data_IF_318295268915
#
_entry.id   IF_318295268915
#
_cell.length_a   1.000
_cell.length_b   1.000
_cell.length_c   1.000
_cell.angle_alpha   90.00
_cell.angle_beta   90.00
_cell.angle_gamma   90.00
#
_symmetry.space_group_name_H-M   'P 1'
#
loop_
_entity.id
_entity.type
_entity.pdbx_description
1 polymer ?
#
# COMPACT_ATOMS: atom_id res chain seq x y z
N UNK A 1 15.33 27.68 20.09
CA UNK A 1 15.60 25.76 20.27
C UNK A 1 14.71 25.45 21.18
N UNK A 2 13.66 26.33 22.25
CA UNK A 2 12.93 25.83 23.56
C UNK A 2 11.48 25.11 22.73
N UNK A 3 10.96 26.12 21.65
CA UNK A 3 9.87 25.64 20.95
C UNK A 3 9.87 24.62 20.15
N UNK A 4 11.46 24.10 19.70
CA UNK A 4 11.41 23.32 18.49
C UNK A 4 11.14 22.10 19.91
N UNK A 5 12.04 22.16 20.84
CA UNK A 5 11.67 21.27 21.69
C UNK A 5 10.42 20.34 22.46
N UNK A 6 9.46 21.46 22.91
CA UNK A 6 7.97 21.34 22.61
C UNK A 6 7.58 20.84 21.88
N UNK A 7 7.41 21.50 20.39
CA UNK A 7 7.01 20.55 19.58
C UNK A 7 7.15 18.82 18.97
N UNK A 8 8.43 19.02 19.03
CA UNK A 8 8.94 17.11 18.97
C UNK A 8 8.24 16.35 20.26
N UNK A 9 8.05 16.83 21.84
CA UNK A 9 7.72 16.36 22.50
C UNK A 9 5.98 15.93 22.57
N UNK A 10 4.99 17.11 21.79
CA UNK A 10 3.85 17.07 21.18
C UNK A 10 3.59 16.16 20.35
N UNK A 11 4.53 16.23 19.34
CA UNK A 11 4.46 14.60 18.27
C UNK A 11 4.26 13.99 18.50
N UNK A 12 5.06 13.37 19.47
CA UNK A 12 5.23 11.84 20.44
C UNK A 12 3.86 11.17 20.94
N UNK A 13 3.57 13.19 21.70
CA UNK A 13 2.81 12.93 23.05
C UNK A 13 0.99 12.54 22.07
N UNK A 14 0.92 13.15 20.63
CA UNK A 14 -0.54 13.39 20.04
C UNK A 14 -0.70 12.00 19.40
N UNK A 15 -2.16 11.48 19.52
CA UNK A 15 -2.60 9.88 19.05
C UNK A 15 -3.15 10.43 17.41
N UNK A 16 -3.25 11.43 17.66
CA UNK A 16 -4.16 12.32 15.93
C UNK A 16 -3.10 12.29 15.12
N UNK A 17 -3.47 11.65 13.72
CA UNK A 17 -2.52 12.14 12.82
C UNK A 17 -2.15 12.86 12.41
N UNK A 18 -3.57 13.54 11.86
CA UNK A 18 -3.49 14.80 11.82
C UNK A 18 -3.37 15.64 12.23
N UNK A 19 -3.05 16.05 13.85
CA UNK A 19 -2.30 16.61 14.65
C UNK A 19 -0.35 16.36 14.42
N UNK A 20 -0.45 15.04 14.42
CA UNK A 20 1.01 14.82 13.84
C UNK A 20 1.46 15.48 13.12
N UNK A 21 0.84 15.19 11.77
CA UNK A 21 1.47 15.83 10.59
C UNK A 21 1.40 17.66 10.61
N UNK A 22 0.34 18.08 11.32
CA UNK A 22 0.65 19.39 11.31
C UNK A 22 1.50 20.02 12.69
N UNK A 23 1.87 19.55 13.55
CA UNK A 23 2.81 19.51 14.35
C UNK A 23 4.38 19.37 13.42
N UNK A 24 4.78 18.47 12.62
CA UNK A 24 5.59 17.95 11.69
C UNK A 24 5.57 19.26 10.69
N UNK A 25 4.90 19.27 9.95
CA UNK A 25 5.19 20.61 9.17
C UNK A 25 5.61 22.32 10.12
N UNK A 26 5.03 22.22 11.44
CA UNK A 26 5.18 23.30 12.33
C UNK A 26 6.77 23.50 12.10
N UNK A 27 6.99 22.19 12.95
CA UNK A 27 8.41 21.42 13.02
C UNK A 27 9.37 22.11 12.15
N UNK A 28 9.38 21.45 10.64
CA UNK A 28 10.20 21.73 9.44
C UNK A 28 10.29 23.50 9.03
N UNK A 29 8.65 23.84 9.26
CA UNK A 29 8.96 25.61 9.51
C UNK A 29 10.23 26.06 10.35
N UNK A 30 10.13 25.30 11.33
CA UNK A 30 10.96 26.35 12.77
C UNK A 30 12.53 25.43 12.42
N UNK A 31 12.79 24.28 11.91
CA UNK A 31 14.07 23.61 12.14
C UNK A 31 14.95 23.18 11.41
N UNK A 32 14.66 23.03 9.93
CA UNK A 32 14.85 22.76 8.86
C UNK A 32 14.21 23.08 7.26
N UNK A 33 13.36 24.34 7.47
CA UNK A 33 13.03 24.81 5.90
C UNK A 33 11.66 23.98 5.38
N UNK A 34 11.13 23.88 4.63
CA UNK A 34 10.30 23.61 3.72
C UNK A 34 10.38 23.36 2.03
N UNK A 35 10.11 22.24 1.75
CA UNK A 35 10.11 22.07 0.91
C UNK A 35 8.51 22.28 -0.23
N UNK A 36 8.42 22.85 -1.39
CA UNK A 36 7.15 23.26 -1.94
C UNK A 36 6.91 22.34 -3.39
N UNK A 37 6.44 21.73 -3.30
CA UNK A 37 6.14 21.01 -4.93
C UNK A 37 4.60 21.38 -5.46
N UNK A 38 5.03 22.14 -6.55
CA UNK A 38 3.69 22.72 -7.35
C UNK A 38 3.42 21.75 -8.23
N UNK A 39 2.33 21.63 -8.20
CA UNK A 39 1.83 20.19 -9.05
C UNK A 39 0.56 21.30 -9.80
N UNK A 40 0.47 21.28 -10.86
CA UNK A 40 -0.53 21.74 -12.42
C UNK A 40 -0.74 20.65 -13.45
N UNK A 41 -1.75 21.15 -14.14
CA UNK A 41 -2.20 20.38 -14.91
C UNK A 41 -3.23 21.56 -15.76
N UNK A 42 -3.90 20.74 -17.03
CA UNK A 42 -4.67 21.68 -17.83
C UNK A 42 -6.14 21.97 -17.37
N UNK A 43 -6.19 20.25 -16.66
CA UNK A 43 -7.98 20.48 -15.92
C UNK A 43 -7.74 20.49 -14.44
N UNK A 44 -8.98 21.07 -13.28
CA UNK A 44 -8.67 20.46 -12.39
C UNK A 44 -8.91 18.77 -12.04
N UNK A 45 -9.79 17.98 -12.72
CA UNK A 45 -9.43 16.64 -12.52
C UNK A 45 -7.78 16.03 -12.74
N UNK A 46 -7.10 16.23 -13.64
CA UNK A 46 -6.02 15.74 -13.66
C UNK A 46 -5.25 16.35 -12.83
N UNK A 47 -5.27 17.69 -12.70
CA UNK A 47 -4.17 18.42 -11.47
C UNK A 47 -4.76 17.68 -9.94
N UNK A 48 -5.66 17.36 -9.36
CA UNK A 48 -6.40 16.35 -8.62
C UNK A 48 -5.07 14.94 -8.52
N UNK A 49 -5.59 14.26 -9.39
CA UNK A 49 -5.11 12.70 -10.19
C UNK A 49 -3.12 12.95 -9.51
N UNK A 50 -2.86 14.13 -10.41
CA UNK A 50 -1.23 14.69 -10.02
C UNK A 50 -0.94 14.30 -8.78
N UNK A 51 -1.60 15.52 -7.99
CA UNK A 51 -1.46 15.53 -6.73
C UNK A 51 -1.72 14.35 -5.85
N UNK A 52 -2.93 13.48 -5.69
CA UNK A 52 -2.52 12.37 -5.44
C UNK A 52 -1.88 11.56 -5.49
N UNK A 53 -1.18 11.16 -6.90
CA UNK A 53 -0.16 10.40 -6.83
C UNK A 53 1.40 11.14 -6.54
N UNK A 54 1.19 12.69 -6.08
CA UNK A 54 2.75 12.52 -5.29
C UNK A 54 2.17 12.90 -4.17
N UNK A 55 1.48 12.90 -3.48
CA UNK A 55 1.25 12.33 -2.04
C UNK A 55 1.17 11.00 -1.65
N UNK A 56 1.35 9.86 -2.78
CA UNK A 56 1.03 8.47 -2.57
C UNK A 56 2.64 8.48 -2.78
N UNK A 57 3.19 8.84 -3.66
CA UNK A 57 4.72 8.59 -4.07
C UNK A 57 5.76 9.79 -2.22
N UNK A 58 5.21 10.55 -1.57
CA UNK A 58 5.92 11.28 -0.92
C UNK A 58 5.30 10.10 0.37
N UNK A 59 4.28 9.34 0.19
CA UNK A 59 3.65 8.54 1.78
C UNK A 59 4.86 7.23 1.40
N UNK A 60 4.94 6.57 0.37
CA UNK A 60 5.41 5.62 -0.24
C UNK A 60 7.46 5.84 0.36
N UNK A 61 7.80 6.77 -0.12
CA UNK A 61 8.99 7.15 0.41
C UNK A 61 8.94 7.47 1.98
N UNK A 62 8.40 7.70 2.59
CA UNK A 62 8.60 8.25 3.88
C UNK A 62 8.62 6.28 4.66
N UNK A 63 7.62 5.64 4.03
CA UNK A 63 7.24 4.29 4.70
C UNK A 63 8.92 3.03 4.50
N UNK A 64 9.53 3.77 3.12
CA UNK A 64 10.77 3.66 2.84
C UNK A 64 12.08 3.36 3.32
N UNK A 65 12.21 5.05 4.10
CA UNK A 65 12.91 5.32 5.05
C UNK A 65 12.84 4.34 6.32
N UNK A 66 11.66 4.17 6.75
CA UNK A 66 11.47 3.47 7.62
C UNK A 66 11.96 1.74 7.58
N UNK A 67 11.36 1.06 7.49
CA UNK A 67 11.67 -0.09 7.17
C UNK A 67 12.59 -0.82 5.59
N UNK A 68 13.37 0.11 4.74
CA UNK A 68 13.42 0.23 3.56
C UNK A 68 12.97 -0.31 2.17
N UNK A 69 13.43 -0.92 1.41
CA UNK A 69 12.92 -1.76 0.30
C UNK A 69 13.35 -2.75 -0.22
N UNK A 70 12.48 -3.54 -0.95
CA UNK A 70 11.79 -4.80 -1.36
C UNK A 70 11.66 -4.96 -3.15
N UNK A 71 11.93 -6.30 -3.40
CA UNK A 71 11.43 -5.95 -4.63
C UNK A 71 10.26 -5.65 -5.09
N UNK A 72 10.08 -4.96 -5.61
CA UNK A 72 8.27 -4.56 -6.40
C UNK A 72 7.24 -5.53 -7.03
N UNK A 73 6.22 -5.34 -7.74
CA UNK A 73 5.88 -6.42 -8.32
C UNK A 73 5.46 -7.94 -8.08
N UNK A 74 5.09 -8.03 -6.50
CA UNK A 74 4.89 -9.15 -5.58
C UNK A 74 6.12 -10.10 -5.76
N UNK A 75 6.93 -9.52 -6.23
CA UNK A 75 8.21 -10.91 -5.55
C UNK A 75 8.33 -10.69 -4.45
N UNK A 76 8.52 -9.71 -3.77
CA UNK A 76 8.39 -10.09 -2.24
C UNK A 76 7.85 -11.33 -1.51
N UNK A 77 6.75 -11.36 -1.99
CA UNK A 77 5.96 -12.33 -1.30
C UNK A 77 5.85 -13.39 -2.44
N UNK A 78 6.12 -13.91 -3.07
CA UNK A 78 6.70 -15.22 -3.62
C UNK A 78 8.30 -15.59 -2.91
N UNK A 79 9.24 -14.66 -2.74
CA UNK A 79 10.47 -14.66 -1.90
C UNK A 79 9.95 -15.32 -0.69
N UNK A 80 8.56 -14.69 0.04
CA UNK A 80 8.29 -15.00 1.34
C UNK A 80 7.55 -16.52 2.02
N UNK A 81 6.98 -16.71 0.84
CA UNK A 81 6.50 -18.12 0.95
C UNK A 81 7.52 -19.15 1.09
N UNK A 82 8.90 -19.38 1.09
CA UNK A 82 10.22 -19.92 1.49
C UNK A 82 10.31 -20.22 3.41
N UNK A 83 9.62 -19.15 3.94
CA UNK A 83 9.29 -19.13 5.35
C UNK A 83 8.15 -19.76 5.82
N UNK A 84 7.30 -20.29 4.58
CA UNK A 84 6.12 -21.20 4.91
C UNK A 84 6.99 -22.62 5.20
N UNK A 85 7.36 -22.74 3.73
CA UNK A 85 8.09 -24.17 4.02
C UNK A 85 8.69 -25.05 5.07
N UNK A 86 7.99 -25.86 5.51
CA UNK A 86 8.07 -26.96 6.75
C UNK A 86 7.40 -26.11 7.97
N UNK A 87 7.04 -25.17 7.94
CA UNK A 87 5.77 -25.30 8.71
C UNK A 87 4.39 -25.79 8.53
N UNK A 88 4.41 -26.69 9.67
CA UNK A 88 3.31 -27.76 9.83
C UNK A 88 2.46 -27.04 11.00
N UNK A 89 0.92 -27.43 10.83
CA UNK A 89 0.16 -26.89 11.49
C UNK A 89 0.21 -27.96 12.65
N UNK A 90 -0.42 -27.48 13.90
CA UNK A 90 -1.09 -28.91 15.03
C UNK A 90 -2.09 -29.74 14.61
N UNK A 91 -2.74 -29.37 14.13
CA UNK A 91 -4.00 -29.77 13.67
C UNK A 91 -4.35 -29.60 12.32
N UNK A 92 -5.30 -30.15 11.35
CA UNK A 92 -5.72 -30.00 10.29
C UNK A 92 -5.81 -28.65 9.86
N UNK A 93 -6.84 -28.29 10.59
CA UNK A 93 -7.38 -26.88 10.39
C UNK A 93 -6.26 -25.98 10.07
N UNK A 94 -5.27 -25.67 11.33
CA UNK A 94 -4.21 -24.83 10.77
C UNK A 94 -3.31 -25.15 9.75
N UNK A 95 -3.01 -26.65 9.31
CA UNK A 95 -2.28 -26.92 8.08
C UNK A 95 -3.40 -26.55 6.90
N UNK A 96 -4.88 -26.08 7.20
CA UNK A 96 -5.20 -25.73 5.78
C UNK A 96 -4.90 -24.44 5.80
N UNK A 97 -5.00 -23.68 7.43
CA UNK A 97 -4.91 -21.98 7.27
C UNK A 97 -3.44 -21.69 6.86
N UNK A 98 -2.35 -22.17 6.83
CA UNK A 98 -1.06 -22.15 6.56
C UNK A 98 -1.47 -22.53 4.66
N UNK A 99 -2.01 -23.60 4.03
CA UNK A 99 -1.93 -23.37 2.63
C UNK A 99 -2.53 -22.31 2.29
N UNK A 100 -3.89 -21.64 3.03
CA UNK A 100 -4.62 -20.85 2.58
C UNK A 100 -3.85 -19.33 2.36
N UNK A 101 -2.86 -19.23 3.22
CA UNK A 101 -2.06 -18.20 2.95
C UNK A 101 -0.99 -18.58 2.24
N UNK A 102 -0.40 -19.59 1.98
CA UNK A 102 0.79 -19.96 0.99
C UNK A 102 0.05 -19.75 -0.43
N UNK A 103 -1.03 -19.98 -0.56
CA UNK A 103 -1.98 -19.66 -2.31
C UNK A 103 -2.34 -18.33 -2.02
N UNK A 104 -2.63 -17.36 -0.80
CA UNK A 104 -2.87 -16.02 -1.04
C UNK A 104 -2.24 -14.82 -1.42
N UNK A 105 -1.11 -14.99 -1.08
CA UNK A 105 0.56 -14.27 -1.21
C UNK A 105 1.12 -14.71 -2.58
N UNK A 106 0.72 -15.18 -4.21
CA UNK A 106 0.73 -15.17 -5.02
C UNK A 106 0.07 -14.46 -5.44
N UNK A 107 -1.28 -13.59 -5.43
CA UNK A 107 -2.27 -12.99 -5.90
C UNK A 107 -1.62 -11.72 -6.36
N UNK A 108 -1.09 -10.71 -5.57
CA UNK A 108 -0.72 -10.13 -6.03
C UNK A 108 0.17 -9.70 -7.42
N UNK A 109 0.72 -10.74 -7.47
CA UNK A 109 1.60 -10.48 -8.71
C UNK A 109 1.01 -11.67 -9.44
N UNK A 110 -0.27 -12.52 -9.16
CA UNK A 110 -0.95 -12.70 -10.56
C UNK A 110 -1.77 -11.50 -11.12
N UNK A 111 -2.23 -10.60 -10.26
CA UNK A 111 -3.28 -9.81 -10.26
C UNK A 111 -2.71 -8.58 -11.52
N UNK A 112 -1.21 -8.34 -11.07
CA UNK A 112 -0.30 -7.54 -11.96
C UNK A 112 -0.31 -7.89 -13.37
N UNK A 113 0.05 -8.96 -13.42
CA UNK A 113 0.32 -9.75 -14.55
C UNK A 113 -0.93 -10.16 -15.53
N UNK A 114 -1.97 -10.22 -14.89
CA UNK A 114 -3.79 -10.14 -15.44
C UNK A 114 -3.97 -9.50 -16.14
N UNK A 115 -3.38 -7.80 -15.28
CA UNK A 115 -3.44 -6.37 -15.35
C UNK A 115 -2.98 -6.19 -17.07
N UNK A 116 -1.51 -7.04 -17.13
CA UNK A 116 -1.26 -6.67 -18.64
C UNK A 116 -1.24 -7.41 -19.46
N UNK A 117 -2.34 -8.34 -19.26
CA UNK A 117 -3.34 -9.20 -20.41
C UNK A 117 -2.33 -10.48 -20.29
N UNK A 118 -1.44 -10.85 -19.32
CA UNK A 118 -0.62 -12.39 -19.42
C UNK A 118 -1.28 -13.50 -18.43
N UNK A 119 -1.00 -14.70 -18.39
CA UNK A 119 -1.16 -15.61 -17.57
C UNK A 119 -0.57 -15.67 -16.30
N UNK A 120 -1.15 -15.11 -15.25
CA UNK A 120 -0.04 -14.92 -14.05
C UNK A 120 0.35 -16.41 -13.30
N UNK A 121 -0.49 -17.39 -13.64
CA UNK A 121 0.21 -18.85 -13.36
C UNK A 121 1.74 -19.18 -13.79
N UNK A 122 2.06 -18.99 -14.65
CA UNK A 122 3.11 -19.00 -15.59
C UNK A 122 4.22 -17.86 -15.80
N UNK A 123 3.74 -16.87 -15.19
CA UNK A 123 4.60 -15.96 -14.42
C UNK A 123 5.08 -16.12 -13.19
N UNK A 124 3.81 -16.78 -12.15
CA UNK A 124 4.54 -16.85 -10.79
C UNK A 124 5.37 -18.00 -10.61
N UNK A 125 5.02 -19.53 -11.66
CA UNK A 125 5.96 -20.12 -11.59
C UNK A 125 7.82 -19.88 -12.25
N UNK A 126 7.98 -18.91 -13.03
CA UNK A 126 8.94 -18.54 -13.61
C UNK A 126 9.83 -17.58 -12.46
N UNK A 127 8.61 -16.70 -11.90
CA UNK A 127 9.24 -15.83 -11.00
C UNK A 127 9.67 -16.85 -9.44
N UNK A 128 9.06 -17.80 -9.26
CA UNK A 128 9.35 -18.76 -7.88
C UNK A 128 10.47 -19.28 -8.07
N UNK A 129 10.68 -19.85 -9.93
CA UNK A 129 12.07 -20.73 -9.95
C UNK A 129 13.43 -19.48 -10.21
N UNK A 130 13.37 -18.68 -10.09
CA UNK A 130 14.29 -17.15 -9.89
C UNK A 130 14.78 -16.82 -8.82
N UNK A 131 15.76 -16.02 -8.47
CA UNK A 131 16.38 -15.83 -6.86
C UNK A 131 16.22 -14.77 -6.96
N UNK A 132 16.64 -14.13 -5.30
CA UNK A 132 16.59 -12.80 -5.22
C UNK A 132 15.83 -11.87 -5.71
N UNK A 133 15.41 -10.80 -6.24
CA UNK A 133 15.26 -9.93 -7.02
C UNK A 133 14.66 -10.07 -8.17
N UNK A 134 15.02 -11.18 -8.70
CA UNK A 134 14.35 -11.86 -9.83
C UNK A 134 13.02 -11.62 -9.97
N UNK A 135 12.39 -10.68 -11.14
CA UNK A 135 11.08 -10.89 -11.20
C UNK A 135 10.70 -10.48 -12.60
N UNK A 136 8.81 -10.54 -12.99
CA UNK A 136 8.83 -9.66 -13.99
C UNK A 136 8.01 -8.61 -14.06
N UNK A 137 8.94 -7.48 -14.72
CA UNK A 137 8.41 -6.21 -15.09
C UNK A 137 7.21 -6.04 -16.11
N UNK A 138 6.38 -5.69 -15.62
CA UNK A 138 4.66 -5.74 -16.19
C UNK A 138 5.11 -4.67 -17.58
N UNK A 139 5.60 -3.85 -17.12
CA UNK A 139 5.80 -2.41 -17.90
C UNK A 139 6.44 -2.79 -19.24
N UNK A 140 7.62 -3.54 -19.35
CA UNK A 140 8.25 -3.91 -20.09
C UNK A 140 7.62 -4.90 -21.23
N UNK A 141 7.29 -5.86 -20.40
CA UNK A 141 7.06 -7.29 -20.50
C UNK A 141 8.57 -7.99 -20.95
N UNK A 142 9.41 -8.42 -19.61
CA UNK A 142 10.69 -8.41 -19.35
C UNK A 142 10.66 -9.39 -18.10
N UNK A 143 11.43 -10.51 -18.07
CA UNK A 143 12.30 -10.78 -16.72
C UNK A 143 13.73 -10.35 -16.06
N UNK A 144 13.74 -9.79 -15.25
CA UNK A 144 14.77 -8.64 -14.83
C UNK A 144 15.56 -8.69 -13.19
N UNK A 145 16.35 -8.25 -12.70
CA UNK A 145 16.05 -8.18 -11.48
C UNK A 145 15.33 -6.63 -11.44
N UNK A 146 14.16 -6.76 -10.54
CA UNK A 146 13.17 -5.91 -10.94
C UNK A 146 14.38 -4.44 -9.49
N UNK A 147 15.08 -5.03 -9.01
CA UNK A 147 15.39 -3.94 -7.86
C UNK A 147 16.77 -3.06 -8.52
N UNK A 148 17.18 -3.37 -9.35
CA UNK A 148 18.20 -3.19 -10.07
C UNK A 148 17.84 -2.11 -11.28
N UNK A 149 16.56 -2.50 -11.99
CA UNK A 149 15.37 -2.17 -12.91
C UNK A 149 14.73 -0.66 -12.12
N UNK A 150 14.72 -1.26 -10.67
CA UNK A 150 14.02 0.73 -10.41
C UNK A 150 12.32 -0.01 -9.65
N UNK A 151 12.19 -1.36 -9.75
CA UNK A 151 10.39 -1.38 -9.51
C UNK A 151 10.91 -2.23 -7.91
N UNK A 152 10.16 -1.31 -7.38
CA UNK A 152 11.16 -1.65 -5.71
C UNK A 152 9.69 -1.40 -4.87
N UNK A 153 9.04 -1.96 -3.97
CA UNK A 153 8.25 -1.35 -3.27
C UNK A 153 8.67 -1.30 -1.44
N UNK A 154 8.50 -0.45 -0.79
CA UNK A 154 8.61 -0.02 0.70
C UNK A 154 8.26 -1.62 1.32
N UNK A 155 8.93 -1.47 2.29
CA UNK A 155 8.98 -3.02 3.05
C UNK A 155 7.68 -3.03 4.00
N UNK A 156 7.55 -2.04 4.35
CA UNK A 156 6.62 -1.51 6.05
C UNK A 156 4.96 -1.87 4.76
N UNK A 157 5.00 -1.01 3.56
CA UNK A 157 3.87 -1.08 2.57
C UNK A 157 3.44 -2.61 2.56
N UNK A 158 4.18 -3.75 2.13
CA UNK A 158 3.78 -4.96 1.61
C UNK A 158 3.73 -5.98 2.90
N UNK A 159 4.74 -5.39 4.49
CA UNK A 159 4.42 -5.89 5.55
C UNK A 159 2.34 -6.05 5.75
N UNK A 160 2.49 -4.62 6.47
CA UNK A 160 1.29 -4.11 7.11
C UNK A 160 -0.06 -4.61 6.08
N UNK A 161 0.12 -4.72 4.34
CA UNK A 161 -0.97 -4.53 4.04
C UNK A 161 -1.36 -6.46 4.20
N UNK A 162 -0.20 -7.34 4.21
CA UNK A 162 -0.58 -8.79 4.62
C UNK A 162 -0.92 -8.94 6.12
N UNK A 163 -0.99 -8.10 7.15
CA UNK A 163 -1.07 -8.37 8.69
C UNK A 163 -2.18 -7.49 8.80
N UNK A 164 -2.82 -6.57 7.30
CA UNK A 164 -4.06 -6.35 7.41
C UNK A 164 -5.23 -7.59 6.95
N UNK A 165 -4.50 -7.76 5.75
CA UNK A 165 -5.63 -8.79 5.02
C UNK A 165 -6.04 -10.29 6.26
N UNK A 166 -4.80 -10.37 6.46
CA UNK A 166 -5.02 -11.79 7.52
C UNK A 166 -5.57 -11.36 8.77
N UNK A 167 -5.60 -10.19 9.36
CA UNK A 167 -6.43 -9.46 10.53
C UNK A 167 -8.11 -9.50 10.10
N UNK A 168 -8.45 -8.69 8.82
CA UNK A 168 -9.63 -9.11 8.69
C UNK A 168 -10.17 -9.86 7.96
N UNK A 169 -9.34 -11.03 7.12
CA UNK A 169 -9.75 -12.39 6.74
C UNK A 169 -10.06 -13.42 8.26
N UNK A 170 -9.30 -12.89 9.82
CA UNK A 170 -9.49 -13.74 10.46
C UNK A 170 -10.90 -13.63 10.80
N UNK A 171 -10.87 -12.74 11.19
CA UNK A 171 -12.47 -11.85 11.53
C UNK A 171 -13.57 -12.30 10.26
N UNK A 172 -13.47 -12.42 9.37
CA UNK A 172 -14.59 -13.59 8.57
C UNK A 172 -14.66 -14.30 8.73
N UNK A 173 -13.61 -15.29 9.26
CA UNK A 173 -13.97 -16.76 9.10
C UNK A 173 -14.34 -17.15 10.56
N UNK A 174 -14.90 -15.65 11.91
CA UNK A 174 -15.44 -15.61 13.02
C UNK A 174 -16.82 -15.62 12.72
N UNK A 175 -17.59 -14.66 11.70
CA UNK A 175 -18.95 -14.09 11.53
C UNK A 175 -19.42 -15.12 11.02
N UNK A 176 -20.93 -15.32 11.83
CA UNK A 176 -22.24 -15.93 10.71
C UNK A 176 -22.65 -15.64 9.36
N UNK A 177 -22.26 -13.62 9.72
CA UNK A 177 -23.12 -12.95 8.70
C UNK A 177 -23.01 -11.28 8.67
N UNK A 178 -22.83 -10.77 7.09
CA UNK A 178 -21.99 -9.56 6.98
C UNK A 178 -23.37 -8.71 6.59
N UNK A 179 -23.46 -7.62 6.93
CA UNK A 179 -24.25 -6.18 6.31
C UNK A 179 -23.65 -5.86 5.73
N UNK A 180 -24.21 -5.44 4.17
CA UNK A 180 -23.74 -4.54 3.40
C UNK A 180 -24.44 -3.35 2.65
N UNK A 181 -24.32 -2.36 2.70
CA UNK A 181 -25.16 -2.08 1.53
C UNK A 181 -25.21 -2.09 0.01
N UNK A 182 -26.68 -2.45 -0.45
CA UNK A 182 -26.60 -3.01 -1.55
C UNK A 182 -26.33 -1.64 -2.56
N UNK A 183 -25.57 -2.16 -3.77
CA UNK A 183 -25.07 -1.41 -4.96
C UNK A 183 -25.98 -0.88 -5.68
N UNK A 184 -26.00 0.65 -5.57
CA UNK A 184 -27.34 0.82 -6.64
C UNK A 184 -26.33 0.76 -7.84
N UNK A 185 -27.53 0.59 -9.16
CA UNK A 185 -26.92 0.52 -10.36
C UNK A 185 -27.03 1.77 -11.22
N UNK A 186 -27.64 2.47 -10.28
CA UNK A 186 -27.38 4.26 -11.17
C UNK A 186 -27.00 5.00 -9.88
N UNK A 187 -26.04 5.37 -9.38
CA UNK A 187 -26.24 6.18 -8.78
C UNK A 187 -26.17 7.66 -8.54
N UNK A 188 -27.35 8.29 -8.23
CA UNK A 188 -28.23 9.71 -8.64
C UNK A 188 -26.56 10.48 -8.70
N UNK A 189 -26.61 11.64 -9.48
CA UNK A 189 -25.01 12.08 -9.36
C UNK A 189 -25.48 13.26 -8.52
N UNK A 190 -24.12 13.18 -7.02
CA UNK A 190 -24.13 13.59 -5.94
C UNK A 190 -24.57 15.27 -6.12
N UNK A 191 -25.78 15.92 -5.54
CA UNK A 191 -26.34 17.03 -5.21
C UNK A 191 -24.89 18.21 -5.24
N UNK A 192 -24.48 19.19 -5.75
CA UNK A 192 -23.59 20.21 -5.53
C UNK A 192 -24.39 20.08 -4.08
N UNK A 193 -23.37 20.53 -3.18
CA UNK A 193 -24.00 21.11 -1.67
C UNK A 193 -24.20 22.22 -1.38
N UNK A 194 -25.52 22.62 -1.95
CA UNK A 194 -26.24 23.99 -2.04
C UNK A 194 -25.70 25.21 -1.16
N UNK A 195 -24.36 25.99 -1.44
CA UNK A 195 -24.30 27.08 -1.05
C UNK A 195 -25.80 27.81 -0.77
N UNK A 196 -26.26 27.97 0.51
CA UNK A 196 -27.21 29.03 1.11
C UNK A 196 -26.29 30.31 1.40
N UNK A 197 -26.55 31.08 0.42
CA UNK A 197 -25.65 32.37 0.18
C UNK A 197 -26.83 33.20 0.86
N UNK A 198 -26.65 33.86 2.30
CA UNK A 198 -27.51 34.51 3.27
C UNK A 198 -28.18 36.00 1.85
N UNK A 199 -29.05 36.09 1.71
CA UNK A 199 -29.58 37.71 1.59
C UNK A 199 -29.87 38.27 3.39
N UNK A 200 -29.20 39.08 3.65
CA UNK A 200 -29.73 40.24 4.17
C UNK A 200 -28.65 40.89 4.70
#
# INVERSE_FOLDING_TARGET
>A
AARVGQIKAQIVATKSTYDKEKLQERLAKLAGGVAQLNVGAASEVEMKEKKDRVDDALSATRAAIEEGIVAGGGVAYIRAQAALEGLKGENEDEQTGIEIIRRAIEEPLRQIVANAGKEGAVVVDKVRQGEADFGYNARKDVYENLKAAGVVDPAKVTRVALENAASIAGMFLTTECVITDIKEENPAPAMPAGGMGGMM
#
